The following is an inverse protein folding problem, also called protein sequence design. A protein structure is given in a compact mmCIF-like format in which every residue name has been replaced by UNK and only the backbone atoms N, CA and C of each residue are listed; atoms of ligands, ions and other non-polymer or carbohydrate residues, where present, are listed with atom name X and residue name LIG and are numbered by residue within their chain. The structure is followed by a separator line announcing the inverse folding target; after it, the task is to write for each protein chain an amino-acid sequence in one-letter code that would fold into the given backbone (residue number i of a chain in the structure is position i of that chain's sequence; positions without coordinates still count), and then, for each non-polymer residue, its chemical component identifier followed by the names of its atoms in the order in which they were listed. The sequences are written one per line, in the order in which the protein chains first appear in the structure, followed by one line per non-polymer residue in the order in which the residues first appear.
data_IF_062177450031
#
_entry.id   IF_062177450031
#
_cell.length_a   1.000
_cell.length_b   1.000
_cell.length_c   1.000
_cell.angle_alpha   90.00
_cell.angle_beta   90.00
_cell.angle_gamma   90.00
#
_symmetry.space_group_name_H-M   'P 1'
#
loop_
_entity.id
_entity.type
_entity.pdbx_description
1 polymer ?
#
# COMPACT_ATOMS: atom_id res chain seq x y z
N UNK A 1 5.75 -9.66 10.06
CA UNK A 1 4.48 -8.27 10.57
C UNK A 1 4.47 -7.66 11.69
N UNK A 2 5.13 -6.73 11.46
CA UNK A 2 4.92 -5.83 12.95
C UNK A 2 3.62 -5.23 13.44
N UNK A 3 3.17 -6.33 13.92
CA UNK A 3 2.14 -6.28 15.29
C UNK A 3 2.11 -4.70 15.44
N UNK A 4 1.70 -3.92 14.97
CA UNK A 4 1.60 -2.08 15.33
C UNK A 4 1.01 -2.18 16.88
N UNK A 5 1.67 -1.74 17.46
CA UNK A 5 1.08 -1.44 19.19
C UNK A 5 0.08 -0.23 19.07
N UNK A 6 -1.06 -0.73 19.36
CA UNK A 6 -2.12 0.28 19.89
C UNK A 6 -1.79 1.25 19.41
N UNK A 7 -0.81 2.57 20.24
CA UNK A 7 -0.38 3.65 20.45
C UNK A 7 0.27 4.22 19.16
N UNK A 8 1.29 3.07 18.66
CA UNK A 8 1.49 3.86 16.96
C UNK A 8 0.35 4.00 16.20
N UNK A 9 -0.47 2.81 16.09
CA UNK A 9 -1.31 3.44 15.37
C UNK A 9 -2.10 4.65 15.06
N UNK A 10 -2.71 4.71 16.20
CA UNK A 10 -2.95 6.21 16.49
C UNK A 10 -2.49 7.47 16.31
N UNK A 11 -1.31 7.21 16.47
CA UNK A 11 -0.72 8.46 16.04
C UNK A 11 -0.03 8.52 14.58
N UNK A 12 -0.06 7.98 14.10
CA UNK A 12 0.37 7.42 12.18
C UNK A 12 -0.81 7.57 11.40
N UNK A 13 -2.13 7.33 12.10
CA UNK A 13 -3.44 7.36 11.40
C UNK A 13 -4.10 9.06 11.72
N UNK A 14 -3.57 9.55 12.76
CA UNK A 14 -3.49 11.27 12.97
C UNK A 14 -2.55 12.28 12.22
N UNK A 15 -1.42 11.33 12.26
CA UNK A 15 -0.58 12.31 11.34
C UNK A 15 -0.77 11.94 9.64
N UNK A 16 -1.40 10.97 9.02
CA UNK A 16 -1.60 10.79 7.73
C UNK A 16 -3.14 11.68 7.77
N UNK A 17 -4.32 11.88 8.39
CA UNK A 17 -5.08 13.21 8.32
C UNK A 17 -4.38 14.43 8.27
N UNK A 18 -3.94 14.40 9.12
CA UNK A 18 -2.85 16.01 9.17
C UNK A 18 -2.13 16.56 8.05
N UNK A 19 -1.59 15.31 7.52
CA UNK A 19 -0.68 15.53 6.00
C UNK A 19 -1.71 15.60 4.75
N UNK A 20 -2.60 15.18 4.91
CA UNK A 20 -3.62 15.01 3.86
C UNK A 20 -4.26 15.97 3.30
N UNK A 21 -4.42 16.14 2.35
CA UNK A 21 -5.90 17.40 1.36
C UNK A 21 -7.36 17.32 2.26
N UNK A 22 -7.88 17.62 2.38
CA UNK A 22 -9.60 17.61 2.85
C UNK A 22 -10.32 17.15 1.57
N UNK A 23 -10.96 15.89 1.78
CA UNK A 23 -11.23 15.16 0.99
C UNK A 23 -10.52 14.17 0.25
N UNK A 24 -9.58 14.09 0.65
CA UNK A 24 -8.66 12.58 0.65
C UNK A 24 -9.62 11.55 0.58
N UNK A 25 -9.02 10.23 0.35
CA UNK A 25 -9.66 8.82 0.24
C UNK A 25 -8.50 8.07 1.13
N UNK A 26 -8.41 7.60 2.24
CA UNK A 26 -7.28 6.56 3.25
C UNK A 26 -8.45 5.46 3.26
N UNK A 27 -7.13 4.06 2.90
CA UNK A 27 -7.26 2.96 2.81
C UNK A 27 -6.29 2.20 3.32
N UNK A 28 -7.11 1.72 4.72
CA UNK A 28 -6.52 1.29 5.93
C UNK A 28 -6.08 -0.34 5.84
N UNK A 29 -5.24 -0.55 5.64
CA UNK A 29 -5.39 -2.36 5.48
C UNK A 29 -4.63 -2.84 7.02
N UNK A 30 -5.68 -3.84 7.51
CA UNK A 30 -5.42 -5.07 8.89
C UNK A 30 -6.25 -5.56 8.52
N UNK A 31 -5.84 -6.72 9.27
CA UNK A 31 -6.26 -8.13 10.03
C UNK A 31 -7.39 -7.55 10.88
N UNK A 32 -8.47 -8.47 10.78
CA UNK A 32 -9.89 -8.69 11.30
C UNK A 32 -9.79 -8.89 12.94
N UNK A 33 -8.80 -8.74 13.31
CA UNK A 33 -8.57 -8.83 15.05
C UNK A 33 -8.26 -7.24 15.56
N UNK A 34 -8.12 -6.61 14.63
CA UNK A 34 -7.91 -5.02 14.87
C UNK A 34 -9.06 -4.26 14.47
N UNK A 35 -9.93 -4.57 14.13
CA UNK A 35 -11.08 -4.21 13.30
C UNK A 35 -12.16 -2.85 13.99
N UNK A 36 -11.61 -3.10 15.70
CA UNK A 36 -12.64 -2.43 16.52
C UNK A 36 -11.83 -0.99 16.92
N UNK A 37 -10.11 -1.12 16.63
CA UNK A 37 -9.53 -0.13 17.43
C UNK A 37 -9.61 0.24 16.15
N UNK A 38 -9.52 -0.02 14.80
CA UNK A 38 -9.04 0.70 13.73
C UNK A 38 -10.17 1.54 13.28
N UNK A 39 -11.62 1.32 13.39
CA UNK A 39 -12.93 1.66 13.53
C UNK A 39 -12.94 3.34 14.47
N UNK A 40 -12.58 2.66 15.60
CA UNK A 40 -12.95 3.70 16.82
C UNK A 40 -11.46 4.40 16.49
N UNK A 41 -10.56 4.67 16.36
CA UNK A 41 -9.56 5.79 15.85
C UNK A 41 -9.85 6.24 14.70
N UNK A 42 -10.17 5.57 13.95
CA UNK A 42 -11.02 5.90 12.37
C UNK A 42 -12.06 7.23 12.50
N UNK A 43 -13.07 6.92 13.33
CA UNK A 43 -14.09 7.91 13.29
C UNK A 43 -13.18 8.80 14.65
N UNK A 44 -12.69 9.16 15.03
CA UNK A 44 -11.94 10.39 15.79
C UNK A 44 -11.49 11.03 14.82
N UNK A 45 -10.61 10.53 13.88
CA UNK A 45 -9.46 11.66 13.35
C UNK A 45 -10.50 11.72 11.54
N UNK A 46 -10.68 10.69 10.98
CA UNK A 46 -11.69 11.05 9.92
C UNK A 46 -13.14 11.37 10.00
N UNK A 47 -13.86 12.26 8.60
CA UNK A 47 -14.97 13.03 8.95
C UNK A 47 -16.14 12.07 8.27
N UNK A 48 -15.76 10.74 7.56
CA UNK A 48 -17.03 9.70 7.39
C UNK A 48 -15.86 8.70 7.46
N UNK A 49 -16.64 7.27 8.38
CA UNK A 49 -16.22 5.82 7.69
C UNK A 49 -17.06 5.76 6.30
N UNK A 50 -16.38 5.17 5.13
CA UNK A 50 -17.20 5.44 3.85
C UNK A 50 -17.58 3.95 3.93
N UNK A 51 -16.47 3.23 3.93
CA UNK A 51 -16.62 1.63 3.63
C UNK A 51 -15.95 0.71 4.30
N UNK A 52 -15.85 -0.33 4.45
CA UNK A 52 -15.13 -1.70 4.51
C UNK A 52 -15.24 -2.49 2.99
N UNK A 53 -14.20 -2.58 2.42
CA UNK A 53 -13.77 -3.82 1.36
C UNK A 53 -12.90 -5.34 1.92
N UNK A 54 -13.61 -5.89 1.61
CA UNK A 54 -12.97 -7.53 1.82
C UNK A 54 -12.02 -8.16 0.53
N UNK A 55 -10.37 -8.04 1.23
CA UNK A 55 -10.27 -8.37 -0.48
C UNK A 55 -9.83 -9.78 0.19
N UNK A 56 -10.66 -10.88 -0.88
CA UNK A 56 -10.60 -12.23 -0.44
C UNK A 56 -9.41 -12.91 -1.47
N UNK A 57 -8.71 -13.61 -0.44
CA UNK A 57 -7.46 -14.77 -0.92
C UNK A 57 -7.80 -16.27 -1.80
N UNK A 58 -7.05 -16.08 -2.71
CA UNK A 58 -7.53 -17.70 -3.47
C UNK A 58 -6.91 -18.71 -2.40
N UNK A 59 -5.98 -18.59 -1.93
CA UNK A 59 -5.65 -19.15 -0.35
C UNK A 59 -5.74 -18.97 1.36
N UNK A 60 -6.23 -20.11 1.93
CA UNK A 60 -6.73 -19.10 3.30
C UNK A 60 -4.77 -19.58 3.81
N UNK A 61 -4.69 -18.58 4.69
CA UNK A 61 -3.22 -18.42 5.21
C UNK A 61 -3.74 -19.56 6.79
N UNK A 62 -2.97 -19.31 7.76
CA UNK A 62 -3.60 -20.48 9.20
C UNK A 62 -4.43 -19.40 9.82
N UNK A 63 -4.71 -20.05 10.95
CA UNK A 63 -5.89 -20.14 11.77
C UNK A 63 -6.14 -20.98 12.73
N UNK A 64 -7.22 -20.66 13.77
CA UNK A 64 -7.14 -21.54 14.88
C UNK A 64 -8.28 -22.05 15.06
N UNK A 65 -9.86 -21.33 15.02
CA UNK A 65 -10.85 -21.90 14.71
C UNK A 65 -11.33 -21.71 13.32
N UNK A 66 -11.49 -20.78 12.65
CA UNK A 66 -11.57 -20.47 10.76
C UNK A 66 -10.05 -19.81 10.90
N UNK A 67 -9.85 -20.51 8.94
CA UNK A 67 -8.22 -20.14 8.40
C UNK A 67 -9.01 -19.09 7.77
N UNK A 68 -8.09 -17.56 8.36
CA UNK A 68 -7.96 -16.47 7.50
C UNK A 68 -8.17 -16.49 5.78
N UNK A 69 -8.77 -16.21 5.21
CA UNK A 69 -8.60 -15.97 3.47
C UNK A 69 -8.88 -14.67 3.15
N UNK A 70 -8.74 -13.83 4.05
CA UNK A 70 -9.01 -12.47 4.13
C UNK A 70 -8.36 -11.73 4.03
N UNK A 71 -8.17 -10.21 3.93
CA UNK A 71 -7.70 -9.16 4.66
C UNK A 71 -8.69 -7.93 4.56
N UNK A 72 -8.65 -7.01 5.52
CA UNK A 72 -9.57 -6.05 5.32
C UNK A 72 -8.74 -4.89 5.11
N UNK A 73 -10.02 -3.36 4.19
CA UNK A 73 -9.67 -2.11 4.05
C UNK A 73 -10.36 -1.33 4.51
N UNK A 74 -10.15 -0.65 5.70
CA UNK A 74 -11.05 0.57 6.18
C UNK A 74 -11.23 2.15 5.31
N UNK A 75 -11.87 1.88 4.65
CA UNK A 75 -12.25 3.07 3.56
C UNK A 75 -12.67 4.37 4.23
N UNK A 76 -11.92 5.23 4.25
CA UNK A 76 -12.75 7.03 5.34
C UNK A 76 -11.78 7.97 4.52
N UNK A 77 -13.18 9.16 4.34
CA UNK A 77 -12.86 10.24 3.67
C UNK A 77 -12.05 11.62 5.08
N UNK A 78 -11.10 12.02 4.59
CA UNK A 78 -10.15 13.19 5.53
C UNK A 78 -11.01 14.22 5.08
N UNK A 79 -10.99 15.10 6.07
CA UNK A 79 -11.67 16.40 6.03
C UNK A 79 -13.29 16.78 5.85
N UNK A 80 -13.81 17.84 5.18
CA UNK A 80 -14.85 18.07 4.44
C UNK A 80 -15.12 18.41 3.51
N UNK A 81 -13.52 18.49 2.54
CA UNK A 81 -13.80 18.41 1.27
C UNK A 81 -14.84 17.49 0.66
N UNK A 82 -15.27 17.45 -0.68
CA UNK A 82 -15.50 16.78 -2.36
C UNK A 82 -14.78 15.58 -1.93
N UNK A 83 -15.28 14.05 -1.92
CA UNK A 83 -13.93 13.14 -2.44
C UNK A 83 -13.98 12.72 -4.18
N UNK A 84 -13.31 12.46 -4.20
CA UNK A 84 -12.90 11.97 -6.03
C UNK A 84 -13.40 10.67 -5.95
N UNK A 85 -14.59 10.31 -6.31
CA UNK A 85 -15.37 9.40 -6.33
C UNK A 85 -15.48 8.87 -8.26
N UNK A 86 -14.71 7.99 -8.54
CA UNK A 86 -14.33 7.64 -10.06
C UNK A 86 -15.20 6.43 -10.28
N UNK A 87 -15.86 5.71 -9.07
CA UNK A 87 -16.89 4.33 -9.20
C UNK A 87 -18.20 4.98 -9.62
N UNK A 88 -18.87 5.92 -8.77
CA UNK A 88 -20.19 6.26 -8.93
C UNK A 88 -21.16 5.32 -9.54
N UNK A 89 -21.27 3.91 -8.87
CA UNK A 89 -22.03 2.72 -9.76
C UNK A 89 -21.98 2.55 -10.83
N UNK A 90 -20.83 2.62 -12.17
CA UNK A 90 -20.78 2.72 -13.16
C UNK A 90 -20.89 3.85 -14.23
N UNK A 91 -21.06 4.87 -13.49
CA UNK A 91 -21.69 6.26 -14.16
C UNK A 91 -20.39 6.85 -15.20
N UNK A 92 -19.11 6.35 -14.59
CA UNK A 92 -17.79 6.50 -15.88
C UNK A 92 -17.08 5.55 -15.71
N UNK A 93 -17.74 4.14 -15.97
CA UNK A 93 -17.27 2.84 -16.27
C UNK A 93 -16.77 2.40 -15.58
N UNK A 94 -16.59 2.17 -14.59
CA UNK A 94 -16.02 1.62 -12.83
C UNK A 94 -17.36 1.29 -12.10
N UNK A 95 -17.88 0.07 -12.17
CA UNK A 95 -18.77 -0.56 -11.16
C UNK A 95 -17.56 -1.37 -10.12
N UNK A 96 -17.03 -0.96 -9.00
CA UNK A 96 -17.03 -1.80 -8.12
C UNK A 96 -17.80 -2.42 -6.74
N UNK A 97 -17.72 -3.46 -6.26
CA UNK A 97 -18.22 -4.24 -5.01
C UNK A 97 -17.02 -3.85 -3.60
N UNK A 98 -17.46 -3.37 -2.86
CA UNK A 98 -16.86 -3.68 -1.50
C UNK A 98 -15.64 -5.49 -1.92
N UNK A 99 -16.08 -6.59 -2.32
CA UNK A 99 -15.48 -7.52 -2.17
C UNK A 99 -14.60 -7.92 -3.12
N UNK A 100 -13.24 -7.89 -3.06
CA UNK A 100 -12.04 -7.56 -3.89
C UNK A 100 -11.60 -8.82 -4.18
N UNK A 101 -11.53 -9.58 -5.18
CA UNK A 101 -10.61 -11.02 -5.67
C UNK A 101 -9.67 -10.83 -6.01
N UNK A 102 -8.45 -10.59 -5.49
CA UNK A 102 -7.12 -10.53 -6.60
C UNK A 102 -6.66 -11.61 -5.82
N UNK A 103 -5.80 -12.38 -6.77
CA UNK A 103 -4.73 -13.32 -6.01
C UNK A 103 -3.52 -12.83 -5.06
N UNK A 104 -3.47 -13.33 -4.20
CA UNK A 104 -2.35 -13.34 -3.45
C UNK A 104 -0.97 -13.90 -3.90
N UNK A 105 0.25 -12.66 -3.12
CA UNK A 105 1.55 -13.05 -3.54
C UNK A 105 2.15 -14.59 -3.53
N UNK A 106 2.08 -15.46 -3.48
CA UNK A 106 1.75 -16.88 -2.84
C UNK A 106 1.37 -17.75 -4.34
N UNK A 107 0.18 -16.52 -5.09
CA UNK A 107 -0.03 -17.25 -6.48
C UNK A 107 0.68 -17.24 -7.60
N UNK A 108 1.66 -15.84 -7.45
CA UNK A 108 2.18 -15.39 -8.40
C UNK A 108 3.80 -15.62 -8.64
N UNK A 109 4.11 -16.21 -6.70
CA UNK A 109 6.02 -16.66 -6.75
C UNK A 109 6.60 -18.28 -8.01
N UNK A 110 5.49 -18.44 -8.69
CA UNK A 110 5.96 -19.83 -9.72
C UNK A 110 6.22 -19.20 -11.00
N UNK A 111 5.71 -18.71 -11.55
CA UNK A 111 5.76 -18.32 -13.11
C UNK A 111 5.39 -16.22 -13.33
N UNK A 112 5.43 -15.08 -12.12
CA UNK A 112 5.10 -13.96 -12.59
C UNK A 112 6.74 -13.47 -12.74
N UNK A 113 7.23 -12.35 -14.06
CA UNK A 113 7.98 -11.34 -13.87
C UNK A 113 8.61 -10.84 -13.14
N UNK A 114 7.97 -10.52 -11.48
CA UNK A 114 8.12 -10.02 -10.32
C UNK A 114 9.25 -11.08 -9.64
N UNK A 115 9.89 -12.33 -10.02
CA UNK A 115 9.96 -12.79 -8.95
C UNK A 115 9.45 -13.42 -7.90
N UNK A 116 10.09 -13.80 -6.57
CA UNK A 116 9.53 -14.79 -5.85
C UNK A 116 9.36 -13.41 -4.92
N UNK A 117 8.11 -13.06 -4.77
CA UNK A 117 7.56 -11.93 -4.23
C UNK A 117 7.66 -11.85 -2.47
N UNK A 118 6.87 -13.15 -2.48
CA UNK A 118 7.05 -13.68 -0.80
C UNK A 118 8.62 -13.58 -0.27
N UNK A 119 9.67 -14.09 -0.87
CA UNK A 119 11.12 -13.74 -0.45
C UNK A 119 11.49 -12.52 -0.20
N UNK A 120 11.00 -11.46 -0.78
CA UNK A 120 10.99 -10.02 -0.56
C UNK A 120 10.38 -9.30 0.58
N UNK A 121 9.04 -10.07 0.85
CA UNK A 121 8.50 -9.18 2.07
C UNK A 121 6.83 -10.44 2.14
N UNK A 122 6.82 -10.61 3.42
CA UNK A 122 5.52 -11.64 3.67
C UNK A 122 4.31 -11.19 3.47
N UNK A 123 4.05 -10.10 3.39
CA UNK A 123 2.40 -9.53 3.40
C UNK A 123 2.51 -8.26 1.85
N UNK A 124 3.22 -9.16 1.04
CA UNK A 124 3.01 -8.05 -0.66
C UNK A 124 1.52 -8.28 -1.17
N UNK A 125 1.15 -7.09 -0.84
CA UNK A 125 0.01 -6.84 -1.84
C UNK A 125 0.03 -7.35 -3.31
N UNK A 126 -1.01 -7.27 -3.70
CA UNK A 126 -1.21 -6.69 -5.23
C UNK A 126 -1.26 -6.13 -5.92
N UNK A 127 -0.41 -5.59 -6.92
CA UNK A 127 -0.01 -3.91 -7.32
C UNK A 127 -1.48 -3.90 -8.71
N UNK A 128 -2.22 -4.73 -8.54
CA UNK A 128 -3.51 -4.48 -9.40
C UNK A 128 -4.50 -4.22 -8.47
N UNK A 129 -4.71 -4.45 -7.04
CA UNK A 129 -5.88 -4.05 -6.06
C UNK A 129 -5.73 -3.06 -5.53
N UNK A 130 -3.98 -2.57 -5.34
CA UNK A 130 -3.36 -0.67 -5.47
C UNK A 130 -3.76 -0.18 -6.47
N UNK A 131 -3.79 -0.98 -7.29
CA UNK A 131 -3.82 0.55 -8.87
C UNK A 131 -5.72 1.02 -8.73
N UNK A 132 -6.34 -0.60 -8.75
CA UNK A 132 -7.26 -0.24 -8.63
C UNK A 132 -8.22 0.71 -7.39
N UNK A 133 -7.34 0.79 -6.56
CA UNK A 133 -8.00 1.15 -4.99
C UNK A 133 -7.30 3.03 -5.84
N UNK A 134 -6.22 2.95 -6.36
CA UNK A 134 -5.65 4.34 -6.69
C UNK A 134 -6.62 5.10 -7.53
N UNK A 135 -7.37 4.10 -8.77
CA UNK A 135 -8.16 4.48 -9.79
C UNK A 135 -9.48 5.05 -9.42
N UNK A 136 -9.67 4.15 -8.41
CA UNK A 136 -11.26 4.77 -7.75
C UNK A 136 -11.55 5.90 -7.19
N UNK A 137 -10.43 6.78 -6.86
CA UNK A 137 -10.45 8.05 -5.86
C UNK A 137 -9.41 9.33 -6.30
N UNK A 138 -8.37 8.54 -7.01
CA UNK A 138 -7.91 10.07 -7.84
C UNK A 138 -7.43 10.11 -9.18
N UNK A 139 -6.83 11.16 -9.56
CA UNK A 139 -6.65 11.41 -11.49
C UNK A 139 -5.12 11.40 -11.49
N UNK A 140 -4.49 10.95 -13.10
CA UNK A 140 -3.36 10.94 -13.48
C UNK A 140 -2.52 12.49 -12.93
N UNK A 141 -1.24 12.01 -12.37
CA UNK A 141 -0.55 13.56 -11.78
C UNK A 141 -0.81 13.63 -10.10
N UNK A 142 -2.38 13.55 -9.82
CA UNK A 142 -2.24 13.30 -8.05
C UNK A 142 -1.10 13.05 -7.28
N UNK A 143 -0.83 13.38 -5.82
CA UNK A 143 -0.03 12.76 -5.20
C UNK A 143 -1.15 11.42 -4.62
N UNK A 144 0.07 10.16 -4.26
CA UNK A 144 -0.20 9.00 -3.78
C UNK A 144 0.46 9.12 -2.35
N UNK A 145 0.11 9.14 -0.93
CA UNK A 145 1.26 8.91 0.04
C UNK A 145 0.89 7.06 0.41
N UNK A 146 1.67 6.95 0.71
CA UNK A 146 2.31 5.28 2.06
C UNK A 146 3.05 5.77 2.79
N UNK A 147 2.86 5.68 4.16
CA UNK A 147 3.90 5.62 5.23
C UNK A 147 4.17 4.61 5.35
N UNK A 148 3.72 3.35 5.20
CA UNK A 148 4.01 1.59 4.81
C UNK A 148 4.42 1.37 3.75
N UNK A 149 5.23 1.54 3.25
CA UNK A 149 5.27 0.94 1.60
C UNK A 149 6.08 -0.26 1.38
N UNK A 150 6.78 -0.98 2.44
CA UNK A 150 7.07 -2.37 2.42
C UNK A 150 8.05 -2.20 0.86
N UNK A 151 7.55 -3.69 0.11
CA UNK A 151 8.54 -3.66 -0.84
C UNK A 151 7.81 -3.56 -2.28
N UNK A 152 7.05 -1.79 -1.76
CA UNK A 152 7.10 -0.77 -2.99
C UNK A 152 5.81 -0.92 -3.85
N UNK A 153 4.80 -2.18 -3.41
CA UNK A 153 3.47 -1.93 -4.21
C UNK A 153 2.79 -0.42 -4.63
N UNK A 154 2.96 -0.26 -3.90
CA UNK A 154 1.82 1.04 -4.41
C UNK A 154 2.63 2.38 -5.06
N UNK A 155 4.01 1.86 -4.80
CA UNK A 155 4.34 3.22 -5.61
C UNK A 155 4.83 2.26 -7.19
N UNK A 156 4.97 0.81 -7.40
CA UNK A 156 4.48 0.50 -9.05
C UNK A 156 3.24 0.62 -9.22
N UNK A 157 2.33 0.61 -8.47
CA UNK A 157 0.77 0.88 -8.88
C UNK A 157 0.89 2.79 -8.90
N UNK A 158 1.08 3.33 -8.49
CA UNK A 158 1.22 4.44 -8.83
C UNK A 158 1.93 4.93 -10.13
N UNK A 159 3.04 4.26 -10.39
CA UNK A 159 3.68 4.35 -11.71
C UNK A 159 2.65 3.70 -13.03
N UNK A 160 2.12 2.67 -12.94
CA UNK A 160 1.09 1.98 -13.38
C UNK A 160 0.31 2.99 -14.07
N UNK A 161 -0.54 3.66 -12.88
CA UNK A 161 -1.57 4.63 -13.36
C UNK A 161 -1.24 5.64 -13.29
N UNK A 162 -0.29 6.49 -13.53
CA UNK A 162 0.33 7.78 -13.84
C UNK A 162 0.12 8.10 -12.39
N UNK A 163 0.26 8.32 -11.31
CA UNK A 163 -0.28 9.35 -10.27
C UNK A 163 1.82 9.07 -9.41
N UNK A 164 1.99 10.49 -8.90
CA UNK A 164 3.17 10.31 -7.95
C UNK A 164 2.79 9.90 -6.90
N UNK A 165 3.85 9.01 -6.35
CA UNK A 165 4.47 8.53 -5.27
C UNK A 165 4.92 8.81 -4.48
N UNK A 166 4.29 9.50 -3.37
CA UNK A 166 5.38 9.22 -2.10
C UNK A 166 5.14 8.40 -1.27
N UNK A 167 6.49 7.93 -0.79
CA UNK A 167 6.65 6.32 -0.01
C UNK A 167 6.97 6.70 1.50
N UNK A 168 7.13 6.07 2.48
CA UNK A 168 8.45 6.49 3.69
C UNK A 168 8.26 4.70 3.62
N UNK A 169 9.21 3.71 4.58
CA UNK A 169 9.49 2.97 4.80
C UNK A 169 10.66 3.17 5.69
N UNK A 170 10.87 2.84 6.90
CA UNK A 170 11.21 2.46 8.30
C UNK A 170 12.59 1.56 7.95
N UNK A 171 12.18 0.30 7.25
CA UNK A 171 13.17 -0.81 7.13
C UNK A 171 13.91 -0.29 5.99
N UNK A 172 15.25 -0.32 5.85
CA UNK A 172 16.02 0.83 4.76
C UNK A 172 16.23 -0.35 3.76
N UNK A 173 16.42 -2.27 4.29
CA UNK A 173 16.32 -3.49 3.45
C UNK A 173 15.04 -3.35 2.50
N UNK A 174 14.01 -2.94 3.32
CA UNK A 174 12.54 -2.70 1.73
C UNK A 174 12.88 -1.64 1.48
N UNK A 175 13.30 -0.64 1.61
CA UNK A 175 13.72 0.99 0.94
C UNK A 175 14.16 0.15 -0.50
N UNK A 176 15.87 -0.56 -0.19
CA UNK A 176 16.05 -1.41 -1.49
C UNK A 176 15.41 -1.65 -2.15
N UNK A 177 14.54 -2.94 -1.76
CA UNK A 177 13.63 -3.58 -2.19
C UNK A 177 12.96 -2.95 -3.36
N UNK A 178 12.25 -1.94 -2.64
CA UNK A 178 10.90 -1.22 -2.96
C UNK A 178 11.95 -0.16 -4.70
N UNK A 179 12.84 -0.10 -4.44
CA UNK A 179 13.68 1.19 -5.73
C UNK A 179 14.09 -0.12 -6.48
N UNK A 180 14.43 -1.18 -6.16
CA UNK A 180 14.99 -2.23 -6.97
C UNK A 180 13.51 -2.48 -8.14
N UNK A 181 12.72 -3.07 -7.62
CA UNK A 181 11.47 -3.31 -8.01
C UNK A 181 10.88 -2.29 -8.66
N UNK A 182 11.38 -1.09 -8.94
CA UNK A 182 10.48 0.17 -9.40
C UNK A 182 11.96 0.53 -10.50
N UNK A 183 12.89 0.55 -10.50
CA UNK A 183 14.07 0.18 -11.71
C UNK A 183 14.09 -0.93 -12.61
N UNK A 184 13.28 -1.97 -12.20
CA UNK A 184 13.13 -3.21 -12.64
C UNK A 184 11.66 -3.22 -13.88
N UNK A 185 10.86 -2.23 -12.99
CA UNK A 185 9.44 -1.79 -13.78
C UNK A 185 9.85 -1.24 -14.52
N UNK A 186 10.38 0.23 -14.53
CA UNK A 186 10.26 0.92 -15.25
C UNK A 186 11.14 1.18 -15.98
N UNK A 187 12.54 0.45 -15.92
CA UNK A 187 13.33 0.78 -16.55
C UNK A 187 14.16 1.90 -16.25
N UNK A 188 13.69 2.38 -15.76
CA UNK A 188 14.72 4.10 -15.10
C UNK A 188 15.60 3.69 -13.69
N UNK A 189 16.10 4.88 -13.45
CA UNK A 189 17.51 4.73 -12.46
C UNK A 189 16.98 5.87 -11.36
N UNK A 190 17.34 4.91 -10.17
CA UNK A 190 16.42 5.51 -8.80
C UNK A 190 17.71 7.22 -8.67
N UNK A 191 17.70 7.83 -8.64
CA UNK A 191 18.50 9.00 -7.96
C UNK A 191 18.22 9.37 -6.25
N UNK A 192 19.26 9.62 -5.76
CA UNK A 192 19.39 9.96 -4.53
C UNK A 192 19.14 11.72 -4.54
N UNK A 193 18.53 12.42 -3.93
CA UNK A 193 18.08 13.58 -4.30
C UNK A 193 19.04 14.27 -3.88
N UNK A 194 19.93 14.07 -2.59
CA UNK A 194 21.00 14.67 -1.79
C UNK A 194 22.41 14.83 -2.66
N UNK A 195 22.81 13.80 -2.92
CA UNK A 195 24.04 13.28 -3.59
C UNK A 195 23.93 13.29 -4.87
N UNK A 196 22.84 13.13 -5.61
CA UNK A 196 22.59 13.07 -7.31
C UNK A 196 23.45 11.86 -7.91
N UNK A 197 23.72 10.96 -7.03
CA UNK A 197 24.20 9.14 -7.32
C UNK A 197 22.73 8.54 -7.45
N UNK A 198 23.38 7.79 -8.60
CA UNK A 198 21.96 6.85 -8.29
C UNK A 198 22.62 5.42 -7.79
N UNK A 199 20.92 4.73 -7.15
CA UNK A 199 20.81 3.39 -6.75
C UNK A 199 22.03 2.42 -6.47
N UNK A 200 22.18 2.22 -7.99
CA UNK A 200 23.41 1.61 -8.38
C UNK A 200 25.04 1.83 -7.72
N UNK A 201 25.01 3.47 -8.06
CA UNK A 201 26.26 3.48 -7.65
C UNK A 201 26.82 3.76 -6.23
N UNK A 202 25.68 3.62 -5.25
CA UNK A 202 25.63 3.65 -3.82
C UNK A 202 25.68 2.58 -3.79
N UNK A 203 24.84 1.54 -4.16
CA UNK A 203 25.07 0.42 -3.67
C UNK A 203 26.31 -0.36 -3.93
N UNK A 204 26.85 -0.12 -4.96
CA UNK A 204 28.06 -0.90 -5.61
C UNK A 204 29.41 -0.40 -4.92
N UNK A 205 29.47 0.52 -4.23
CA UNK A 205 30.42 1.38 -3.76
C UNK A 205 30.42 1.29 -2.07
N UNK A 206 29.44 0.48 -1.23
CA UNK A 206 29.33 -0.16 -0.11
C UNK A 206 30.45 -0.98 0.09
N UNK A 207 31.79 -0.76 0.90
CA UNK A 207 32.48 -2.33 1.39
C UNK A 207 31.67 -3.25 1.82
N UNK A 208 32.08 -4.30 1.66
CA UNK A 208 31.12 -5.52 1.68
C UNK A 208 31.67 -6.03 3.18
N UNK A 209 30.35 -5.61 3.98
CA UNK A 209 30.32 -6.12 5.51
C UNK A 209 30.69 -7.22 5.45
N UNK A 210 32.02 -7.28 6.18
CA UNK A 210 32.85 -8.43 7.26
C UNK A 210 31.45 -9.30 7.99
N UNK A 211 31.05 -10.05 7.16
CA UNK A 211 30.46 -10.87 8.50
C UNK A 211 31.30 -11.98 8.90
N UNK A 212 32.08 -11.51 9.95
CA UNK A 212 32.18 -12.21 11.66
C UNK A 212 31.04 -12.45 12.08
#
# INVERSE_FOLDING_TARGET
MEVLHRPQTDVEIKLLAQFSVPGSIHYIAMDWRHVEHVVEVGREVYSDFLNMCVWSKERAGQGSFYRSQHELFFVFRNGNGPPRNNIQLGKYGRNRTNIWNYPSAAAFSKSGDEGNLLALHPTVKPVALVADAILDCSSPGEIVLDTFLGSGTTLIAAERTRRICYGMELDPLYVDVAIRRWQRHTGGRAVHSVSGKTFDEIANGKPESDHE
#
